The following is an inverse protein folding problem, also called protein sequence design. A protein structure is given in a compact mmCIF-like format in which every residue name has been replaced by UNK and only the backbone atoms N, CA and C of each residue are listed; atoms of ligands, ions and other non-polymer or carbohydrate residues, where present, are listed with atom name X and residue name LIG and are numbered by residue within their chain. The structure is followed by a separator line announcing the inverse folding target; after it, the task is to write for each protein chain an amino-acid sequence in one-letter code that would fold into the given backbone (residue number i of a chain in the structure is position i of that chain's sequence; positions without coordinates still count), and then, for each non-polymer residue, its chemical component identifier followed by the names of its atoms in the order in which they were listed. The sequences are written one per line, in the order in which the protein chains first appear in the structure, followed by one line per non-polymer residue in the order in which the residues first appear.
data_IF_839275057221
#
_entry.id   IF_839275057221
#
_cell.length_a   1.000
_cell.length_b   1.000
_cell.length_c   1.000
_cell.angle_alpha   90.00
_cell.angle_beta   90.00
_cell.angle_gamma   90.00
#
_symmetry.space_group_name_H-M   'P 1'
#
loop_
_entity.id
_entity.type
_entity.pdbx_description
1 polymer ?
#
# COMPACT_ATOMS: atom_id res chain seq x y z
N UNK A 1 5.80 76.60 50.73
CA UNK A 1 4.23 76.24 50.26
C UNK A 1 4.11 76.27 49.38
N UNK A 2 3.74 75.02 49.16
CA UNK A 2 2.80 74.15 47.95
C UNK A 2 3.31 72.82 47.75
N UNK A 3 2.16 71.30 47.77
CA UNK A 3 2.44 69.97 47.80
C UNK A 3 2.71 69.55 46.46
N UNK A 4 3.75 68.70 46.35
CA UNK A 4 4.12 67.84 45.06
C UNK A 4 3.15 66.53 44.98
N UNK A 5 2.52 66.52 43.48
CA UNK A 5 1.46 65.50 43.17
C UNK A 5 2.74 64.12 42.83
N UNK A 6 2.73 63.39 43.46
CA UNK A 6 3.16 62.23 43.06
C UNK A 6 1.91 61.31 42.45
N UNK A 7 2.19 60.74 40.54
CA UNK A 7 1.64 60.26 39.96
C UNK A 7 2.08 59.30 39.55
N UNK A 8 1.37 58.28 40.41
CA UNK A 8 1.17 56.52 40.17
C UNK A 8 0.81 56.60 38.74
N UNK A 9 1.93 55.41 37.79
CA UNK A 9 1.64 54.64 36.71
C UNK A 9 0.93 53.51 36.90
N UNK A 10 -0.04 53.16 36.30
CA UNK A 10 -1.03 51.85 36.46
C UNK A 10 -0.30 51.03 35.85
N UNK A 11 -0.07 49.75 36.91
CA UNK A 11 -0.10 48.40 36.92
C UNK A 11 -0.89 47.69 35.57
N UNK A 12 -0.66 47.66 34.36
CA UNK A 12 -1.55 46.80 33.62
C UNK A 12 -1.09 45.17 34.26
N UNK A 13 -2.37 44.50 35.15
CA UNK A 13 -2.40 43.06 35.19
C UNK A 13 -2.82 42.32 33.74
N UNK A 14 -2.18 41.79 33.63
CA UNK A 14 -2.75 40.62 32.65
C UNK A 14 -3.66 40.22 33.13
N UNK A 15 -4.98 39.77 32.15
CA UNK A 15 -6.18 39.00 32.64
C UNK A 15 -6.21 38.06 32.34
N UNK A 16 -6.46 37.33 33.23
CA UNK A 16 -6.68 35.84 33.40
C UNK A 16 -7.10 34.61 32.01
N UNK A 17 -7.92 35.22 31.11
CA UNK A 17 -8.45 34.91 29.66
C UNK A 17 -7.51 34.97 29.13
N UNK A 18 -6.30 36.15 28.89
CA UNK A 18 -5.05 35.78 28.35
C UNK A 18 -4.40 34.90 28.16
N UNK A 19 -4.34 34.37 29.35
CA UNK A 19 -2.93 33.21 29.72
C UNK A 19 -3.62 31.64 29.42
N UNK A 20 -5.43 31.85 29.31
CA UNK A 20 -6.05 30.51 28.74
C UNK A 20 -6.06 30.25 27.31
N UNK A 21 -5.96 31.59 26.71
CA UNK A 21 -6.26 31.53 25.17
C UNK A 21 -4.43 30.92 24.59
N UNK A 22 -3.37 31.60 25.27
CA UNK A 22 -2.14 31.07 24.83
C UNK A 22 -1.94 29.19 25.49
N UNK A 23 -2.14 29.44 26.40
CA UNK A 23 -2.17 27.47 26.62
C UNK A 23 -3.04 27.00 25.93
N UNK A 24 -4.47 26.56 25.26
CA UNK A 24 -4.98 26.44 24.59
C UNK A 24 -4.56 26.23 22.90
N UNK A 25 -4.03 27.64 22.55
CA UNK A 25 -3.37 27.11 21.36
C UNK A 25 -1.71 26.53 21.43
N UNK A 26 -1.16 26.63 22.49
CA UNK A 26 0.21 25.81 22.31
C UNK A 26 -0.41 24.32 22.66
N UNK A 27 -1.31 23.75 23.54
CA UNK A 27 -1.77 22.31 23.40
C UNK A 27 -2.09 21.57 22.34
N UNK A 28 -2.95 22.74 21.13
CA UNK A 28 -3.38 22.39 20.00
C UNK A 28 -2.25 22.40 18.60
N UNK A 29 -1.24 22.91 19.21
CA UNK A 29 -0.11 22.79 17.98
C UNK A 29 0.61 21.28 18.59
N UNK A 30 0.92 21.27 19.57
CA UNK A 30 1.16 19.93 20.54
C UNK A 30 0.09 18.97 19.81
N UNK A 31 -1.27 18.43 19.29
CA UNK A 31 -1.83 17.31 18.97
C UNK A 31 -1.28 18.14 17.52
N UNK A 32 -0.81 18.65 17.24
CA UNK A 32 -0.86 18.23 15.34
C UNK A 32 0.14 17.90 15.13
N UNK A 33 1.19 18.27 15.67
CA UNK A 33 3.00 17.65 15.72
C UNK A 33 2.61 16.36 16.10
N UNK A 34 2.42 15.84 17.03
CA UNK A 34 2.12 14.80 17.20
C UNK A 34 0.85 13.38 16.38
N UNK A 35 -0.19 13.97 16.26
CA UNK A 35 -0.50 13.21 15.63
C UNK A 35 -0.39 12.98 14.05
N UNK A 36 1.25 13.92 13.65
CA UNK A 36 1.79 13.12 12.23
C UNK A 36 2.95 12.51 12.61
N UNK A 37 3.06 11.82 13.92
CA UNK A 37 4.38 11.06 14.04
C UNK A 37 3.64 9.72 14.95
N UNK A 38 2.36 9.67 15.40
CA UNK A 38 2.35 8.17 16.16
C UNK A 38 1.83 7.04 14.96
N UNK A 39 2.77 6.95 13.75
CA UNK A 39 2.76 5.26 12.93
C UNK A 39 2.78 4.48 14.20
N UNK A 40 1.78 4.56 15.50
CA UNK A 40 1.91 3.25 15.67
C UNK A 40 1.21 1.98 15.16
N UNK A 41 1.65 0.75 14.92
CA UNK A 41 1.89 0.00 14.27
C UNK A 41 0.96 -0.87 15.36
N UNK A 42 -0.33 -0.57 15.35
CA UNK A 42 -1.96 -1.39 16.21
C UNK A 42 -1.89 -2.44 15.67
N UNK A 43 -0.71 -3.06 15.39
CA UNK A 43 -1.15 -4.94 14.63
C UNK A 43 -1.39 -5.29 13.35
N UNK A 44 -2.75 -4.07 12.87
CA UNK A 44 -3.46 -3.89 11.67
C UNK A 44 -2.45 -3.55 10.25
N UNK A 45 -2.64 -4.37 9.34
CA UNK A 45 -2.57 -3.82 7.88
C UNK A 45 -2.79 -2.83 7.20
N UNK A 46 -1.97 -1.63 6.76
CA UNK A 46 -2.59 -0.38 6.24
C UNK A 46 -3.45 -0.78 5.30
N UNK A 47 -5.28 -0.17 5.31
CA UNK A 47 -5.84 0.19 4.80
C UNK A 47 -5.47 0.43 3.50
N UNK A 48 -6.13 0.60 2.05
CA UNK A 48 -6.40 1.74 1.13
C UNK A 48 -7.23 2.38 1.30
N UNK A 49 -6.79 4.15 1.09
CA UNK A 49 -8.06 4.89 0.90
C UNK A 49 -9.00 4.65 -0.40
N UNK A 50 -9.84 5.78 -0.42
CA UNK A 50 -10.74 5.84 -1.60
C UNK A 50 -9.80 6.57 -2.52
N UNK A 51 -8.94 7.53 -2.17
CA UNK A 51 -7.92 8.42 -3.19
C UNK A 51 -7.16 6.85 -4.27
N UNK A 52 -6.93 6.10 -3.43
CA UNK A 52 -5.84 5.07 -4.55
C UNK A 52 -6.83 4.49 -5.61
N UNK A 53 -8.37 4.13 -5.19
CA UNK A 53 -9.28 3.59 -5.83
C UNK A 53 -9.00 3.52 -7.60
N UNK A 54 -9.23 2.66 -8.28
CA UNK A 54 -9.91 3.77 -9.90
C UNK A 54 -10.79 5.15 -9.74
N UNK A 55 -10.54 5.64 -10.62
CA UNK A 55 -11.08 7.04 -10.82
C UNK A 55 -11.59 6.70 -12.15
N UNK A 56 -12.86 7.00 -11.93
CA UNK A 56 -13.86 7.26 -13.26
C UNK A 56 -13.72 8.13 -14.48
N UNK A 57 -12.53 9.04 -14.02
CA UNK A 57 -11.79 9.89 -15.20
C UNK A 57 -10.70 9.50 -15.36
N UNK A 58 -10.00 8.54 -15.40
CA UNK A 58 -8.60 7.78 -15.43
C UNK A 58 -9.03 7.65 -16.94
N UNK A 59 -8.92 8.02 -17.95
CA UNK A 59 -8.26 7.39 -19.09
C UNK A 59 -6.94 6.74 -19.20
N UNK A 60 -6.59 5.66 -19.47
CA UNK A 60 -5.41 5.07 -19.20
C UNK A 60 -4.34 6.15 -20.56
N UNK A 61 -3.40 7.39 -20.11
CA UNK A 61 -2.68 7.81 -21.18
C UNK A 61 -0.90 7.28 -21.11
N UNK A 62 -1.01 6.61 -20.96
CA UNK A 62 -0.16 5.61 -20.97
C UNK A 62 1.36 5.11 -22.41
N UNK A 63 2.33 5.77 -22.91
CA UNK A 63 2.46 5.34 -24.07
C UNK A 63 2.48 3.43 -23.80
N UNK A 64 1.84 2.71 -24.64
CA UNK A 64 1.75 1.43 -24.92
C UNK A 64 2.86 0.72 -25.44
N UNK A 65 3.78 -0.04 -23.79
CA UNK A 65 5.25 -0.96 -23.62
C UNK A 65 4.72 -2.28 -24.97
N UNK A 66 5.22 -3.05 -25.82
CA UNK A 66 5.16 -3.64 -26.64
C UNK A 66 5.45 -4.74 -25.07
N UNK A 67 4.46 -5.75 -25.32
CA UNK A 67 4.38 -6.98 -24.48
C UNK A 67 5.91 -7.69 -24.54
N UNK A 68 6.64 -8.43 -23.56
CA UNK A 68 7.39 -9.51 -23.59
C UNK A 68 7.40 -10.65 -23.69
N UNK A 69 8.10 -11.33 -24.31
CA UNK A 69 8.15 -13.14 -24.52
C UNK A 69 7.82 -13.79 -22.54
N UNK A 70 6.97 -14.15 -22.96
CA UNK A 70 7.23 -15.51 -21.75
C UNK A 70 8.76 -15.42 -21.02
N UNK A 71 8.94 -15.70 -19.60
CA UNK A 71 9.66 -15.75 -19.04
C UNK A 71 9.70 -15.52 -17.26
N UNK A 72 10.09 -16.27 -16.54
CA UNK A 72 10.25 -16.49 -15.06
C UNK A 72 10.33 -15.52 -14.24
N UNK A 73 9.40 -14.62 -13.09
CA UNK A 73 10.14 -13.73 -12.38
C UNK A 73 10.76 -14.21 -11.46
N UNK A 74 12.28 -13.90 -10.97
CA UNK A 74 13.00 -13.82 -9.98
C UNK A 74 13.06 -13.56 -8.92
N UNK A 75 13.12 -11.64 -8.89
CA UNK A 75 12.89 -10.77 -7.87
C UNK A 75 12.02 -9.67 -8.07
N UNK A 76 11.10 -9.25 -7.15
CA UNK A 76 9.90 -8.03 -7.06
C UNK A 76 10.87 -6.77 -6.56
N UNK A 77 10.81 -6.02 -6.88
CA UNK A 77 11.09 -4.45 -6.25
C UNK A 77 10.02 -3.43 -5.84
N UNK A 78 9.37 -3.01 -4.76
CA UNK A 78 8.62 -1.99 -4.61
C UNK A 78 9.52 -0.81 -3.89
N UNK A 79 10.16 0.11 -4.10
CA UNK A 79 10.96 1.07 -3.16
C UNK A 79 10.03 1.74 -2.73
N UNK A 80 8.84 2.25 -2.71
CA UNK A 80 8.09 3.04 -1.47
C UNK A 80 8.08 2.52 -0.18
N UNK A 81 8.04 0.71 -0.29
CA UNK A 81 7.29 0.35 0.92
C UNK A 81 8.51 -0.60 1.21
N UNK A 82 10.18 -0.26 0.74
CA UNK A 82 11.12 -1.32 1.11
C UNK A 82 10.79 -2.79 0.80
N UNK A 83 10.15 -3.22 -0.02
CA UNK A 83 9.90 -4.51 -0.83
C UNK A 83 11.08 -4.57 -1.86
N UNK A 84 12.32 -6.05 -1.00
CA UNK A 84 13.26 -6.09 -2.57
C UNK A 84 13.21 -7.50 -2.34
N UNK A 85 11.94 -8.54 -2.73
CA UNK A 85 11.69 -9.80 -2.63
C UNK A 85 11.65 -10.95 -3.41
N UNK A 86 12.87 -12.11 -2.98
CA UNK A 86 12.60 -13.14 -4.20
C UNK A 86 11.08 -13.31 -4.15
N UNK A 87 11.33 -14.28 -5.78
CA UNK A 87 9.71 -14.92 -6.57
C UNK A 87 10.40 -16.08 -6.61
N UNK A 88 9.01 -16.92 -6.39
CA UNK A 88 9.14 -18.63 -6.57
C UNK A 88 7.39 -18.79 -7.46
N UNK A 89 7.47 -19.72 -8.07
CA UNK A 89 6.18 -20.11 -8.28
C UNK A 89 5.15 -20.97 -7.84
N UNK A 90 3.69 -20.49 -8.04
CA UNK A 90 2.82 -20.87 -7.41
C UNK A 90 1.65 -21.14 -7.90
N UNK A 91 1.31 -22.14 -7.49
CA UNK A 91 0.08 -22.82 -8.05
C UNK A 91 -1.39 -22.41 -7.42
N UNK A 92 -2.45 -23.59 -8.01
CA UNK A 92 -3.80 -23.51 -7.26
C UNK A 92 -4.30 -24.10 -6.25
N UNK A 93 -4.88 -24.12 -5.38
CA UNK A 93 -5.45 -25.33 -4.24
C UNK A 93 -5.97 -26.09 -5.02
N UNK A 94 -6.68 -27.03 -4.33
CA UNK A 94 -8.01 -28.17 -4.90
C UNK A 94 -9.04 -27.38 -5.21
N UNK A 95 -8.90 -26.15 -4.32
CA UNK A 95 -10.58 -25.47 -4.43
C UNK A 95 -10.85 -24.58 -5.56
N UNK A 96 -9.25 -24.39 -6.09
CA UNK A 96 -9.02 -23.28 -7.29
C UNK A 96 -8.63 -22.13 -7.39
N UNK A 97 -8.06 -21.75 -5.84
CA UNK A 97 -7.33 -20.31 -5.09
C UNK A 97 -5.99 -20.37 -4.94
N UNK A 98 -5.78 -19.20 -4.58
CA UNK A 98 -4.31 -19.22 -5.47
C UNK A 98 -3.90 -19.58 -3.85
N UNK A 99 -2.42 -20.36 -4.21
CA UNK A 99 -1.65 -20.23 -3.41
C UNK A 99 -0.80 -18.96 -2.61
N UNK A 100 -0.90 -18.91 -1.16
CA UNK A 100 0.26 -18.49 -1.00
C UNK A 100 1.45 -18.59 -1.09
N UNK A 101 2.59 -18.19 -1.23
CA UNK A 101 4.33 -18.88 -0.47
C UNK A 101 4.16 -19.45 0.64
N UNK A 102 5.22 -20.40 0.58
CA UNK A 102 5.06 -20.77 2.43
C UNK A 102 4.91 -20.15 3.43
N UNK A 103 4.39 -20.36 4.70
CA UNK A 103 3.89 -19.52 5.52
C UNK A 103 5.35 -19.46 6.26
N UNK A 104 6.58 -19.89 6.30
CA UNK A 104 8.19 -20.21 7.03
C UNK A 104 8.59 -18.95 6.52
N UNK A 105 8.32 -18.71 5.22
CA UNK A 105 9.28 -17.73 4.71
C UNK A 105 8.24 -16.56 3.90
N UNK A 106 7.87 -15.70 5.50
CA UNK A 106 6.81 -14.53 4.97
C UNK A 106 7.67 -13.57 4.22
N UNK A 107 8.89 -13.33 3.73
CA UNK A 107 9.58 -12.39 2.81
C UNK A 107 9.25 -12.95 1.48
N UNK A 108 8.95 -14.05 1.08
CA UNK A 108 9.15 -14.20 -0.49
C UNK A 108 7.94 -13.75 -1.03
N UNK A 109 7.86 -13.40 -2.52
CA UNK A 109 6.39 -13.58 -3.05
C UNK A 109 6.20 -14.65 -3.86
N UNK A 110 5.36 -15.16 -4.11
CA UNK A 110 4.45 -16.23 -5.37
C UNK A 110 4.09 -15.50 -6.47
N UNK A 111 4.49 -16.24 -7.51
CA UNK A 111 4.16 -15.75 -8.94
C UNK A 111 2.97 -16.50 -9.27
N UNK A 112 1.94 -16.48 -9.39
CA UNK A 112 1.14 -17.57 -10.12
C UNK A 112 1.78 -18.32 -11.00
N UNK A 113 2.35 -19.75 -11.94
CA UNK A 113 3.32 -20.18 -12.86
C UNK A 113 2.93 -20.42 -13.85
N UNK A 114 1.16 -20.77 -13.89
CA UNK A 114 0.31 -21.16 -14.75
C UNK A 114 -0.37 -20.19 -15.37
N UNK A 115 -0.04 -18.79 -15.11
CA UNK A 115 -0.62 -17.37 -15.85
C UNK A 115 0.17 -16.66 -16.23
N UNK A 116 -0.39 -15.70 -16.72
CA UNK A 116 0.87 -14.64 -17.52
C UNK A 116 2.02 -14.46 -16.79
N UNK A 117 2.98 -14.43 -17.52
CA UNK A 117 4.45 -14.05 -17.09
C UNK A 117 4.68 -12.45 -16.91
N UNK A 118 4.88 -11.86 -15.83
CA UNK A 118 5.37 -10.50 -16.08
C UNK A 118 5.27 -9.65 -16.84
N UNK A 119 4.69 -8.74 -17.67
CA UNK A 119 5.61 -7.85 -19.07
C UNK A 119 5.01 -8.95 -20.15
N UNK A 120 4.72 -10.08 -20.15
CA UNK A 120 3.81 -10.57 -21.15
C UNK A 120 2.46 -10.21 -21.42
N UNK A 121 1.71 -10.22 -22.47
CA UNK A 121 0.63 -10.05 -23.19
C UNK A 121 -0.35 -10.50 -22.26
N UNK A 122 -1.51 -9.65 -21.54
CA UNK A 122 -2.28 -10.31 -20.02
C UNK A 122 -1.96 -9.94 -18.91
N UNK A 123 -2.71 -10.81 -17.98
CA UNK A 123 -2.70 -10.22 -16.12
C UNK A 123 -1.88 -11.40 -15.73
N UNK A 124 -0.49 -10.78 -14.98
CA UNK A 124 -0.21 -11.62 -14.27
C UNK A 124 -0.34 -11.25 -12.76
N UNK A 125 0.00 -12.47 -11.79
CA UNK A 125 -0.69 -12.43 -10.74
C UNK A 125 0.32 -12.81 -9.64
N UNK A 126 0.35 -11.78 -8.39
CA UNK A 126 1.78 -12.41 -7.79
C UNK A 126 0.66 -12.18 -6.67
N UNK A 127 1.38 -13.01 -5.42
CA UNK A 127 0.43 -12.84 -3.95
C UNK A 127 1.86 -13.09 -3.31
N UNK A 128 1.34 -12.51 -1.55
CA UNK A 128 2.56 -12.87 -0.65
C UNK A 128 1.69 -12.40 0.78
N UNK A 129 2.58 -13.07 1.74
CA UNK A 129 1.90 -12.71 3.27
C UNK A 129 1.54 -11.17 3.60
N UNK A 130 0.86 -10.99 3.97
CA UNK A 130 0.42 -9.78 4.83
C UNK A 130 1.40 -9.51 6.23
N UNK A 131 1.52 -10.77 7.07
CA UNK A 131 2.03 -10.89 8.19
C UNK A 131 2.22 -12.30 8.66
N UNK A 132 2.95 -12.89 9.34
CA UNK A 132 3.33 -13.94 10.32
C UNK A 132 2.14 -14.16 11.26
N UNK A 133 2.24 -16.01 11.57
CA UNK A 133 1.30 -16.57 13.03
C UNK A 133 1.65 -15.61 13.82
N UNK A 134 2.99 -14.68 14.10
CA UNK A 134 3.41 -14.35 15.22
C UNK A 134 2.53 -12.80 15.31
N UNK A 135 2.42 -12.28 13.85
CA UNK A 135 2.06 -10.49 13.75
C UNK A 135 2.88 -10.06 13.02
N UNK A 136 4.53 -10.63 13.17
CA UNK A 136 5.03 -9.37 12.37
C UNK A 136 5.02 -9.54 10.51
N UNK A 137 5.50 -8.23 10.35
CA UNK A 137 5.06 -7.95 8.76
C UNK A 137 5.43 -8.75 7.89
N UNK A 138 4.61 -9.43 6.80
CA UNK A 138 5.09 -9.99 5.83
C UNK A 138 5.52 -9.27 4.66
N UNK A 139 5.87 -9.82 3.38
CA UNK A 139 6.28 -9.15 2.36
C UNK A 139 5.34 -8.01 1.82
N UNK A 140 4.05 -8.05 1.92
CA UNK A 140 2.68 -7.46 0.78
C UNK A 140 2.52 -6.48 2.22
N UNK A 141 2.60 -6.87 3.24
CA UNK A 141 2.18 -6.12 5.04
C UNK A 141 1.77 -4.54 4.23
N UNK A 142 2.91 -3.39 3.72
CA UNK A 142 2.71 -2.21 3.26
C UNK A 142 1.91 -1.68 1.74
N UNK A 143 1.49 -3.10 1.13
CA UNK A 143 0.35 -2.87 0.13
C UNK A 143 -0.33 -1.64 -0.27
N UNK A 144 -0.93 -1.70 0.94
CA UNK A 144 -2.31 -0.59 1.53
C UNK A 144 -2.08 0.29 1.02
N UNK A 145 -0.61 0.87 1.28
CA UNK A 145 -0.27 2.25 1.13
C UNK A 145 0.24 2.89 0.07
N UNK A 146 0.37 2.10 -1.22
CA UNK A 146 0.87 2.31 -2.15
C UNK A 146 0.21 3.62 -2.81
N UNK A 147 0.80 4.34 -3.73
CA UNK A 147 -0.09 5.62 -4.27
C UNK A 147 -0.22 5.42 -5.51
N UNK A 148 -0.89 5.88 -6.08
CA UNK A 148 -1.27 5.57 -7.75
C UNK A 148 0.12 6.43 -8.45
N UNK A 149 0.78 5.54 -9.33
CA UNK A 149 1.41 5.89 -10.23
C UNK A 149 3.54 5.31 -9.31
N UNK A 150 2.92 4.71 -8.31
CA UNK A 150 4.46 4.03 -7.52
C UNK A 150 4.84 2.99 -8.52
N UNK A 151 6.01 2.95 -8.94
CA UNK A 151 6.87 1.73 -9.06
C UNK A 151 7.00 0.45 -8.85
N UNK A 152 6.30 -0.56 -9.67
CA UNK A 152 6.73 -1.85 -9.07
C UNK A 152 8.15 -2.55 -10.41
N UNK A 153 8.85 -3.25 -9.99
CA UNK A 153 10.24 -3.67 -10.63
C UNK A 153 9.95 -4.97 -10.72
N UNK A 154 9.89 -5.68 -11.75
CA UNK A 154 10.62 -7.25 -11.49
C UNK A 154 11.16 -7.59 -12.50
N UNK A 155 12.16 -8.08 -11.70
CA UNK A 155 13.33 -8.64 -12.41
C UNK A 155 13.18 -10.51 -12.66
N UNK A 156 13.43 -10.64 -14.09
CA UNK A 156 13.09 -11.51 -14.82
C UNK A 156 14.29 -12.61 -14.80
N UNK A 157 13.68 -14.12 -15.46
CA UNK A 157 15.00 -14.56 -15.40
C UNK A 157 16.03 -14.73 -17.04
N UNK A 158 15.18 -14.06 -18.12
CA UNK A 158 15.78 -13.59 -18.88
C UNK A 158 16.68 -12.27 -19.29
N UNK A 159 17.10 -11.82 -18.45
CA UNK A 159 17.81 -10.50 -17.37
C UNK A 159 16.78 -9.29 -17.78
N UNK A 160 15.81 -9.17 -18.40
CA UNK A 160 14.89 -7.85 -18.20
C UNK A 160 14.31 -7.77 -17.18
N UNK A 161 13.90 -6.74 -16.91
CA UNK A 161 13.66 -6.25 -16.14
C UNK A 161 11.82 -5.10 -16.28
N UNK A 162 10.79 -5.84 -15.64
CA UNK A 162 9.24 -5.80 -16.14
C UNK A 162 9.09 -4.60 -15.39
N UNK A 163 8.89 -3.39 -15.83
CA UNK A 163 8.85 -2.18 -14.89
C UNK A 163 7.38 -1.31 -15.02
N UNK A 164 6.40 -1.57 -13.96
CA UNK A 164 5.08 -1.71 -14.13
C UNK A 164 4.34 -0.19 -13.27
N UNK A 165 3.57 0.69 -13.29
CA UNK A 165 3.11 1.43 -12.37
C UNK A 165 1.78 1.32 -11.55
N UNK A 166 1.68 1.56 -10.44
CA UNK A 166 0.09 1.47 -9.57
C UNK A 166 -1.04 2.13 -10.40
N UNK A 167 -1.99 1.74 -10.21
CA UNK A 167 -3.03 2.36 -11.44
C UNK A 167 -4.14 2.24 -10.11
N UNK A 168 -4.40 1.51 -9.37
CA UNK A 168 -5.44 1.62 -8.32
C UNK A 168 -5.12 0.70 -6.89
N UNK A 169 -5.32 0.77 -6.08
CA UNK A 169 -4.85 -0.19 -5.09
C UNK A 169 -6.49 -0.12 -4.20
N UNK A 170 -7.43 -1.44 -3.93
CA UNK A 170 -8.40 -1.03 -4.06
C UNK A 170 -8.54 -2.62 -2.64
N UNK A 171 -9.76 -2.67 -1.62
CA UNK A 171 -9.95 -3.70 -0.32
C UNK A 171 -11.23 -4.02 -0.68
N UNK A 172 -11.32 -5.54 -0.97
CA UNK A 172 -12.79 -6.23 -1.61
C UNK A 172 -12.54 -7.18 -0.61
N UNK A 173 -13.94 -7.71 -0.02
CA UNK A 173 -14.11 -8.68 1.24
C UNK A 173 -14.22 -9.88 0.38
N UNK A 174 -13.74 -10.79 1.23
CA UNK A 174 -13.25 -12.43 0.31
C UNK A 174 -14.64 -12.82 -0.35
N UNK A 175 -15.67 -12.48 0.67
CA UNK A 175 -17.21 -13.32 0.36
C UNK A 175 -17.86 -12.43 -1.32
N UNK A 176 -17.39 -11.42 -1.43
CA UNK A 176 -17.87 -10.79 -2.66
C UNK A 176 -16.60 -10.08 -3.36
N UNK A 177 -15.71 -10.94 -3.59
CA UNK A 177 -14.16 -10.96 -4.57
C UNK A 177 -14.19 -10.73 -6.04
N UNK A 178 -14.24 -9.89 -6.42
CA UNK A 178 -14.39 -9.48 -8.06
C UNK A 178 -13.84 -10.58 -8.98
N UNK A 179 -13.39 -11.67 -9.28
CA UNK A 179 -12.98 -12.58 -9.72
C UNK A 179 -12.70 -11.76 -10.95
N UNK A 180 -13.94 -11.90 -11.91
CA UNK A 180 -13.23 -11.50 -13.05
C UNK A 180 -12.75 -10.06 -13.18
N UNK A 181 -13.05 -8.86 -12.05
CA UNK A 181 -12.39 -8.04 -12.93
C UNK A 181 -10.97 -7.89 -11.65
N UNK A 182 -10.56 -8.79 -10.86
CA UNK A 182 -9.21 -8.85 -10.60
C UNK A 182 -8.67 -9.81 -11.63
N UNK A 183 -8.82 -11.14 -12.08
CA UNK A 183 -7.76 -12.07 -13.12
C UNK A 183 -8.47 -11.80 -14.34
N UNK A 184 -9.52 -11.05 -14.56
CA UNK A 184 -9.59 -11.03 -16.04
C UNK A 184 -8.20 -9.70 -16.58
N UNK A 185 -8.24 -9.72 -17.92
CA UNK A 185 -7.24 -9.13 -18.36
C UNK A 185 -7.52 -8.34 -19.77
N UNK A 186 -6.96 -7.01 -19.85
CA UNK A 186 -7.22 -6.50 -21.47
C UNK A 186 -6.21 -6.31 -22.45
N UNK A 187 -5.76 -7.64 -22.44
CA UNK A 187 -4.87 -7.95 -23.64
C UNK A 187 -3.65 -7.16 -23.59
N UNK A 188 -3.15 -6.81 -22.67
CA UNK A 188 -2.23 -5.64 -22.60
C UNK A 188 -1.52 -6.23 -21.00
N UNK A 189 0.03 -5.86 -21.23
CA UNK A 189 0.59 -6.03 -19.76
C UNK A 189 0.54 -5.96 -18.60
N UNK A 190 -0.20 -6.31 -17.54
CA UNK A 190 -0.94 -6.07 -16.27
C UNK A 190 -0.55 -6.93 -15.55
N UNK A 191 -0.44 -6.06 -14.09
CA UNK A 191 0.16 -6.83 -13.13
C UNK A 191 -0.96 -6.66 -11.83
N UNK A 192 -1.65 -8.22 -10.92
CA UNK A 192 -2.28 -7.66 -9.89
C UNK A 192 -1.00 -8.36 -8.72
N UNK A 193 -0.85 -7.56 -7.81
CA UNK A 193 -0.06 -7.96 -6.35
C UNK A 193 -1.60 -8.41 -5.69
N UNK A 194 -1.75 -9.43 -4.68
CA UNK A 194 -2.80 -9.77 -3.72
C UNK A 194 -2.09 -10.24 -2.89
N UNK A 195 -2.90 -9.60 -1.55
CA UNK A 195 -2.64 -9.70 0.36
C UNK A 195 -3.89 -10.24 0.83
N UNK A 196 -3.89 -10.90 2.00
CA UNK A 196 -4.91 -10.53 3.04
C UNK A 196 -4.80 -9.10 3.01
N UNK A 197 -6.20 -8.52 3.93
CA UNK A 197 -6.36 -7.61 4.68
C UNK A 197 -7.88 -7.53 5.11
N UNK A 198 -8.49 -6.44 5.47
CA UNK A 198 -9.75 -5.63 6.01
C UNK A 198 -10.27 -6.75 6.85
N UNK A 199 -9.76 -5.98 8.09
CA UNK A 199 -10.05 -6.46 9.56
C UNK A 199 -9.78 -8.13 9.60
N UNK A 200 -9.81 -8.33 10.65
CA UNK A 200 -9.03 -9.84 11.28
C UNK A 200 -9.72 -10.42 12.35
N UNK A 201 -10.25 -11.40 12.60
CA UNK A 201 -10.82 -12.12 13.34
C UNK A 201 -10.12 -13.32 13.85
N UNK A 202 -10.12 -13.80 15.04
CA UNK A 202 -9.22 -15.15 15.47
C UNK A 202 -10.09 -16.07 15.08
N UNK A 203 -11.17 -15.97 14.81
CA UNK A 203 -11.95 -17.18 13.86
C UNK A 203 -11.74 -17.45 12.84
N UNK A 204 -11.70 -16.47 12.24
CA UNK A 204 -11.83 -16.51 10.53
C UNK A 204 -10.67 -16.01 9.25
N UNK A 205 -9.69 -15.77 10.68
CA UNK A 205 -8.34 -14.58 9.73
C UNK A 205 -9.14 -13.44 9.14
N UNK A 206 -8.28 -13.11 8.01
CA UNK A 206 -8.48 -11.77 7.34
C UNK A 206 -9.60 -11.66 7.11
N UNK A 207 -10.88 -10.48 6.81
CA UNK A 207 -12.22 -10.91 6.15
C UNK A 207 -11.58 -10.07 4.44
N UNK A 208 -11.18 -9.88 3.73
CA UNK A 208 -10.99 -9.60 2.58
C UNK A 208 -8.93 -9.90 2.03
N UNK A 209 -9.18 -9.12 1.07
CA UNK A 209 -7.88 -8.70 0.00
C UNK A 209 -7.71 -7.41 -0.56
N UNK A 210 -6.73 -6.47 -0.11
CA UNK A 210 -5.95 -6.19 -0.97
C UNK A 210 -4.98 -6.38 -2.08
N UNK A 211 -6.13 -5.41 -3.13
CA UNK A 211 -5.23 -6.04 -4.29
C UNK A 211 -4.76 -4.57 -5.11
N UNK A 212 -3.64 -4.77 -5.16
CA UNK A 212 -2.84 -4.01 -6.45
C UNK A 212 -2.83 -3.66 -7.54
N UNK A 213 -3.49 -2.73 -8.58
CA UNK A 213 -3.57 -2.94 -10.02
C UNK A 213 -2.19 -2.02 -10.84
N UNK A 214 -1.44 -2.70 -11.27
CA UNK A 214 -0.68 -1.74 -11.94
C UNK A 214 -0.80 -2.33 -13.94
N UNK A 215 0.27 -1.57 -14.48
CA UNK A 215 0.11 -1.62 -15.80
C UNK A 215 2.18 -1.49 -16.21
N UNK A 216 1.97 -2.14 -17.18
CA UNK A 216 3.56 -2.65 -17.95
C UNK A 216 3.55 -0.57 -18.51
N UNK A 217 4.96 -0.22 -18.00
CA UNK A 217 5.29 0.98 -17.87
C UNK A 217 6.71 1.58 -19.10
N UNK A 218 7.45 0.22 -18.56
CA UNK A 218 8.84 0.21 -19.50
C UNK A 218 9.51 -1.09 -19.27
N UNK A 219 10.50 -1.04 -19.79
CA UNK A 219 10.90 -2.40 -19.74
C UNK A 219 12.93 -1.94 -19.85
N UNK A 220 13.58 -2.76 -18.57
CA UNK A 220 15.09 -2.23 -18.95
C UNK A 220 15.91 -3.44 -18.60
#
# INVERSE_FOLDING_TARGET
MAPGHHTSAPRDALSPAGLLLACAMTAGAMLLINGVHDGVHDGEPPRPSAAQAFSASAHPTGRTVRPLPPADPVRLRIAAIGVDAPMTRVGLDAAGALRPPPAGEPGLAGWYGDGTAPGSAGTAVATGHVDTPTGDPGVFYDLGTLARGTTIEIRRADRRTAVFAVRAVELYDREKFPSEKVYGGSGRPELRLITCGGGYTKRTGYLGNVVVYATLTAVT
#
